data_IF_721630858119
#
_entry.id   IF_721630858119
#
_cell.length_a   1.000
_cell.length_b   1.000
_cell.length_c   1.000
_cell.angle_alpha   90.00
_cell.angle_beta   90.00
_cell.angle_gamma   90.00
#
_symmetry.space_group_name_H-M   'P 1'
#
loop_
_entity.id
_entity.type
_entity.pdbx_description
1 polymer ?
#
# COMPACT_ATOMS: atom_id res chain seq x y z
N UNK A 1 -26.12 -13.21 17.95
CA UNK A 1 -25.86 -14.08 17.11
C UNK A 1 -24.82 -13.81 15.98
N UNK A 2 -23.57 -13.76 16.36
CA UNK A 2 -22.72 -13.13 15.40
C UNK A 2 -21.70 -14.53 14.25
N UNK A 3 -22.27 -14.59 12.89
CA UNK A 3 -21.58 -15.33 12.26
C UNK A 3 -20.04 -15.29 12.57
N UNK A 4 -19.48 -16.54 12.46
CA UNK A 4 -18.01 -16.69 12.46
C UNK A 4 -17.62 -15.69 11.11
N UNK A 5 -16.51 -15.21 11.19
CA UNK A 5 -15.84 -14.31 10.66
C UNK A 5 -14.93 -15.51 9.73
N UNK A 6 -15.43 -15.16 8.43
CA UNK A 6 -14.56 -16.34 7.09
C UNK A 6 -13.75 -15.80 6.85
N UNK A 7 -12.09 -15.71 7.17
CA UNK A 7 -11.10 -15.14 6.56
C UNK A 7 -10.50 -16.21 5.72
N UNK A 8 -10.16 -16.11 4.50
CA UNK A 8 -9.22 -16.58 3.85
C UNK A 8 -7.51 -15.93 4.13
N UNK A 9 -6.88 -17.22 4.52
CA UNK A 9 -5.20 -16.73 4.24
C UNK A 9 -5.22 -16.62 3.14
N UNK A 10 -5.29 -16.68 2.20
CA UNK A 10 -4.79 -16.63 0.80
C UNK A 10 -5.31 -15.54 0.24
N UNK A 11 -6.75 -15.01 0.81
CA UNK A 11 -6.92 -13.64 0.13
C UNK A 11 -6.15 -12.66 0.98
N UNK A 12 -6.03 -13.25 2.62
CA UNK A 12 -5.00 -12.00 3.50
C UNK A 12 -3.66 -11.92 2.58
N UNK A 13 -2.71 -12.34 2.30
CA UNK A 13 -1.82 -12.68 1.51
C UNK A 13 -1.55 -12.26 0.23
N UNK A 14 -2.90 -12.54 -0.73
CA UNK A 14 -2.89 -11.58 -1.92
C UNK A 14 -2.94 -9.95 -1.91
N UNK A 15 -3.73 -9.64 -0.56
CA UNK A 15 -4.03 -8.53 -0.60
C UNK A 15 -2.82 -7.83 0.21
N UNK A 16 -2.22 -8.53 0.97
CA UNK A 16 -0.62 -7.88 1.39
C UNK A 16 0.08 -7.37 0.47
N UNK A 17 0.28 -8.87 -0.57
CA UNK A 17 0.99 -8.44 -1.67
C UNK A 17 0.69 -7.35 -3.11
N UNK A 18 -0.70 -7.20 -2.58
CA UNK A 18 -1.37 -6.16 -3.72
C UNK A 18 -0.63 -4.54 -3.28
N UNK A 19 -0.97 -4.39 -1.59
CA UNK A 19 -0.29 -3.71 -1.10
C UNK A 19 1.08 -3.27 -1.20
N UNK A 20 2.03 -3.60 -1.74
CA UNK A 20 3.82 -3.90 -1.79
C UNK A 20 3.72 -3.03 -2.94
N UNK A 21 2.96 -4.27 -3.98
CA UNK A 21 2.85 -3.48 -5.27
C UNK A 21 2.51 -2.26 -5.67
N UNK A 22 1.16 -1.98 -5.11
CA UNK A 22 0.53 -0.47 -5.02
C UNK A 22 1.57 0.29 -4.55
N UNK A 23 2.48 0.21 -3.50
CA UNK A 23 3.01 1.16 -2.95
C UNK A 23 4.22 1.47 -3.57
N UNK A 24 5.29 0.70 -4.00
CA UNK A 24 5.92 0.68 -5.30
C UNK A 24 5.77 1.83 -6.59
N UNK A 25 4.31 1.57 -6.69
CA UNK A 25 3.94 1.98 -8.03
C UNK A 25 3.56 3.69 -7.34
N UNK A 26 2.82 3.73 -6.50
CA UNK A 26 2.47 5.10 -5.85
C UNK A 26 4.20 6.07 -5.41
N UNK A 27 5.27 5.65 -4.67
CA UNK A 27 6.20 5.84 -4.39
C UNK A 27 6.69 6.02 -6.11
N UNK A 28 6.99 5.16 -7.13
CA UNK A 28 7.86 5.93 -8.60
C UNK A 28 6.27 7.13 -9.03
N UNK A 29 5.44 7.05 -8.98
CA UNK A 29 4.48 8.14 -9.45
C UNK A 29 4.92 9.38 -8.54
N UNK A 30 4.80 9.49 -7.27
CA UNK A 30 5.10 10.69 -6.54
C UNK A 30 6.95 11.16 -6.83
N UNK A 31 7.53 10.48 -6.93
CA UNK A 31 8.69 10.46 -7.38
C UNK A 31 9.36 11.48 -8.65
N UNK A 32 8.28 10.75 -9.30
CA UNK A 32 8.41 11.50 -10.62
C UNK A 32 7.22 12.58 -10.74
N UNK A 33 6.21 12.91 -10.17
CA UNK A 33 5.05 14.17 -10.35
C UNK A 33 5.52 15.43 -9.01
N UNK A 34 6.77 14.88 -8.17
CA UNK A 34 7.10 15.97 -7.33
C UNK A 34 7.71 17.03 -7.56
N UNK A 35 8.88 17.21 -8.81
CA UNK A 35 9.80 18.61 -9.45
C UNK A 35 8.26 19.38 -10.22
N UNK A 36 7.45 18.67 -10.65
CA UNK A 36 6.15 19.37 -11.49
C UNK A 36 5.52 20.28 -10.81
N UNK A 37 5.06 20.06 -8.94
CA UNK A 37 4.45 20.58 -8.80
C UNK A 37 5.44 22.34 -7.96
N UNK A 38 6.56 22.39 -8.33
CA UNK A 38 6.94 23.62 -7.95
C UNK A 38 6.10 25.29 -8.96
N UNK A 39 5.75 25.60 -8.57
CA UNK A 39 5.07 26.77 -8.98
C UNK A 39 6.20 28.28 -9.02
N UNK A 40 6.40 28.87 -9.56
CA UNK A 40 7.44 29.85 -10.09
C UNK A 40 6.25 31.29 -10.49
N UNK A 41 6.38 32.54 -9.71
CA UNK A 41 5.73 33.47 -9.71
C UNK A 41 5.07 34.00 -11.57
N UNK A 42 4.35 34.29 -12.07
CA UNK A 42 4.48 34.63 -13.44
C UNK A 42 4.64 35.59 -13.47
N UNK A 43 4.71 36.66 -12.77
CA UNK A 43 5.42 38.04 -12.63
C UNK A 43 5.80 38.33 -11.01
N UNK A 44 6.71 38.93 -11.02
CA UNK A 44 7.25 39.83 -9.68
C UNK A 44 6.66 40.75 -8.63
N UNK A 45 5.41 41.07 -9.22
CA UNK A 45 4.48 41.30 -8.21
C UNK A 45 4.13 40.99 -7.29
N UNK A 46 3.52 41.86 -5.87
CA UNK A 46 3.18 40.41 -4.84
C UNK A 46 1.77 39.78 -4.82
N UNK A 47 1.39 39.89 -5.97
CA UNK A 47 -0.10 38.87 -5.88
C UNK A 47 0.26 37.58 -6.90
N UNK A 48 1.51 37.79 -7.83
CA UNK A 48 1.75 36.72 -8.34
C UNK A 48 3.19 36.19 -7.51
N UNK A 49 3.74 36.31 -6.94
CA UNK A 49 4.13 36.26 -5.71
C UNK A 49 3.54 35.52 -4.15
N UNK A 50 2.66 35.96 -4.20
CA UNK A 50 1.50 35.17 -3.22
C UNK A 50 0.73 33.88 -3.64
N UNK A 51 0.66 34.23 -4.60
CA UNK A 51 0.00 32.65 -5.37
C UNK A 51 0.76 31.54 -5.60
N UNK A 52 2.06 31.92 -6.02
CA UNK A 52 3.02 30.75 -6.44
C UNK A 52 3.22 30.51 -4.95
N UNK A 53 3.63 31.22 -3.72
CA UNK A 53 3.74 30.39 -2.64
C UNK A 53 2.87 29.83 -1.79
N UNK A 54 1.26 30.05 -2.16
CA UNK A 54 0.14 29.27 -1.54
C UNK A 54 0.13 28.17 -2.20
N UNK A 55 0.51 27.98 -3.41
CA UNK A 55 0.25 26.72 -4.30
C UNK A 55 1.53 25.67 -3.96
N UNK A 56 3.03 26.33 -3.81
CA UNK A 56 3.71 25.47 -3.12
C UNK A 56 3.78 25.13 -1.90
N UNK A 57 2.99 25.87 -1.01
CA UNK A 57 2.61 25.19 0.20
C UNK A 57 1.48 24.34 0.23
N UNK A 58 0.42 24.71 -0.86
CA UNK A 58 -0.70 23.35 -0.89
C UNK A 58 -0.08 22.05 -1.42
N UNK A 59 1.01 22.28 -2.14
CA UNK A 59 1.33 21.21 -3.04
C UNK A 59 2.60 20.46 -2.58
N UNK A 60 3.41 21.27 -1.21
CA UNK A 60 3.82 20.14 -0.04
C UNK A 60 3.07 19.54 0.90
N UNK A 61 1.99 20.36 1.18
CA UNK A 61 0.88 19.29 2.12
C UNK A 61 0.37 18.31 1.13
N UNK A 62 0.04 17.96 0.34
CA UNK A 62 -0.37 17.14 -1.36
C UNK A 62 0.57 15.72 -1.17
N UNK A 63 1.93 16.10 -1.64
CA UNK A 63 3.29 15.45 -1.50
C UNK A 63 2.84 14.75 0.15
N UNK A 64 3.02 15.31 0.65
CA UNK A 64 3.56 15.03 2.31
C UNK A 64 2.08 13.91 2.32
N UNK A 65 0.80 14.08 2.44
CA UNK A 65 -0.14 13.02 2.74
C UNK A 65 -0.45 11.87 2.20
N UNK A 66 0.31 12.38 0.41
CA UNK A 66 0.67 10.86 -0.47
C UNK A 66 1.53 10.16 -0.23
N UNK A 67 3.01 10.31 0.61
CA UNK A 67 3.95 9.83 0.76
C UNK A 67 3.73 9.18 1.80
N UNK A 68 2.95 10.02 3.81
CA UNK A 68 2.52 9.15 4.40
C UNK A 68 1.29 7.93 3.68
N UNK A 69 0.63 7.99 2.90
CA UNK A 69 -0.26 7.08 2.42
C UNK A 69 0.42 5.83 2.20
N UNK A 70 1.50 6.23 1.25
CA UNK A 70 2.43 4.87 0.94
C UNK A 70 3.14 4.03 1.67
N UNK A 71 3.50 4.74 3.02
CA UNK A 71 4.26 4.40 3.96
C UNK A 71 3.05 3.26 4.81
N UNK A 72 1.71 3.87 5.03
CA UNK A 72 0.52 3.53 5.60
C UNK A 72 0.12 1.67 4.35
N UNK A 73 0.52 1.92 3.25
CA UNK A 73 0.13 0.70 2.71
C UNK A 73 1.24 -0.14 2.59
N UNK A 74 2.66 -0.06 3.07
CA UNK A 74 3.64 -0.70 2.96
C UNK A 74 3.02 -1.28 4.50
N UNK A 75 3.16 -0.66 5.45
CA UNK A 75 2.74 -0.97 6.74
C UNK A 75 2.06 -2.07 7.05
N UNK A 76 0.76 -1.72 6.13
CA UNK A 76 -0.74 -2.63 6.23
C UNK A 76 -0.19 -4.03 5.38
N UNK A 77 0.66 -4.32 4.50
CA UNK A 77 1.03 -4.86 3.58
C UNK A 77 1.85 -6.45 4.96
N UNK A 78 2.91 -5.46 5.22
CA UNK A 78 3.90 -6.53 6.37
C UNK A 78 3.06 -6.62 7.87
N UNK A 79 1.83 -6.13 8.00
CA UNK A 79 0.99 -6.35 9.07
C UNK A 79 0.23 -7.95 8.36
N UNK A 80 -0.42 -7.47 7.15
CA UNK A 80 -1.12 -8.91 6.70
C UNK A 80 -0.06 -10.31 6.56
N UNK A 81 0.84 -10.32 6.10
CA UNK A 81 1.47 -11.36 6.48
C UNK A 81 1.46 -12.17 7.15
N UNK A 82 1.90 -11.66 8.78
CA UNK A 82 2.13 -13.06 9.64
C UNK A 82 0.57 -12.71 10.08
N UNK A 83 -0.32 -12.10 10.08
CA UNK A 83 -1.59 -12.83 9.93
C UNK A 83 -2.26 -13.67 9.13
N UNK A 84 -1.85 -13.29 7.69
CA UNK A 84 -2.57 -15.05 6.63
C UNK A 84 -1.37 -16.27 7.18
N UNK A 85 -0.33 -16.03 7.45
CA UNK A 85 0.60 -17.54 8.83
C UNK A 85 -0.46 -17.79 9.76
N UNK A 86 -0.64 -16.99 10.45
CA UNK A 86 -1.53 -16.87 11.56
C UNK A 86 -3.18 -18.12 11.68
N UNK A 87 -3.82 -17.27 10.00
CA UNK A 87 -5.05 -18.29 9.84
C UNK A 87 -4.55 -19.49 9.66
N UNK A 88 -3.22 -19.75 8.40
CA UNK A 88 -2.81 -20.79 7.62
C UNK A 88 -2.55 -21.77 8.89
N UNK A 89 -2.01 -21.35 10.46
CA UNK A 89 -1.57 -22.27 11.29
C UNK A 89 -2.68 -23.03 11.85
N UNK A 90 -4.05 -22.04 12.12
CA UNK A 90 -4.93 -21.99 13.06
C UNK A 90 -5.79 -22.62 12.19
N UNK A 91 -5.76 -22.69 10.83
CA UNK A 91 -6.18 -24.01 10.33
C UNK A 91 -6.13 -25.20 9.64
N UNK A 92 -4.76 -25.54 10.03
CA UNK A 92 -3.96 -26.74 10.06
C UNK A 92 -4.12 -27.36 11.58
N UNK A 93 -4.13 -26.53 12.41
CA UNK A 93 -4.50 -27.15 14.25
C UNK A 93 -5.95 -27.51 14.03
N UNK A 94 -6.92 -26.95 13.40
CA UNK A 94 -8.23 -26.93 13.35
C UNK A 94 -8.70 -28.47 12.46
N UNK A 95 -7.77 -28.84 12.21
CA UNK A 95 -8.32 -30.31 11.09
C UNK A 95 -8.49 -29.55 9.51
N UNK A 96 -8.28 -28.47 9.38
CA UNK A 96 -8.42 -28.16 7.96
C UNK A 96 -7.79 -29.45 7.15
N UNK A 97 -8.00 -29.59 5.82
CA UNK A 97 -6.87 -30.65 4.90
C UNK A 97 -6.49 -29.18 4.28
N UNK A 98 -5.12 -29.64 4.38
CA UNK A 98 -3.82 -29.59 3.57
C UNK A 98 -4.39 -29.99 2.35
N UNK A 99 -4.87 -29.58 1.32
CA UNK A 99 -4.80 -29.69 -0.11
C UNK A 99 -3.36 -30.25 -0.69
N UNK A 100 -2.85 -30.92 -0.78
CA UNK A 100 -1.34 -30.69 -0.66
C UNK A 100 -1.42 -30.40 -2.43
N UNK A 101 -1.00 -28.83 -2.91
CA UNK A 101 -1.13 -28.89 -3.89
C UNK A 101 0.67 -28.45 -4.18
N UNK A 102 1.59 -29.29 -3.68
CA UNK A 102 3.15 -29.34 -3.90
C UNK A 102 3.17 -30.55 -3.82
N UNK A 103 3.32 -31.96 -3.86
CA UNK A 103 3.43 -33.50 -3.98
C UNK A 103 4.40 -33.53 -4.91
N UNK A 104 5.73 -32.45 -4.92
CA UNK A 104 6.67 -33.44 -5.88
C UNK A 104 6.47 -34.81 -6.18
N UNK A 105 5.99 -35.62 -6.04
CA UNK A 105 6.38 -36.54 -6.40
C UNK A 105 5.40 -37.16 -7.75
N UNK A 106 5.86 -36.47 -8.73
CA UNK A 106 5.08 -36.42 -10.44
C UNK A 106 5.91 -35.70 -11.34
N UNK A 107 7.61 -35.74 -10.76
CA UNK A 107 8.17 -35.24 -12.23
C UNK A 107 9.14 -36.28 -12.58
N UNK A 108 9.09 -37.92 -13.07
CA UNK A 108 9.46 -38.37 -13.56
C UNK A 108 11.13 -38.35 -13.78
#
# INVERSE_FOLDING_TARGET
MTLPLQVSSSAVRSTGASYAVDQAAFEAALSSAAPATVCMPAALDPVSKMVSARFNTYAGSLLKEVGDGCLKRRDGGEVLAPVATAYTDSDIAGGGTLSAYGSVAGLR
#
